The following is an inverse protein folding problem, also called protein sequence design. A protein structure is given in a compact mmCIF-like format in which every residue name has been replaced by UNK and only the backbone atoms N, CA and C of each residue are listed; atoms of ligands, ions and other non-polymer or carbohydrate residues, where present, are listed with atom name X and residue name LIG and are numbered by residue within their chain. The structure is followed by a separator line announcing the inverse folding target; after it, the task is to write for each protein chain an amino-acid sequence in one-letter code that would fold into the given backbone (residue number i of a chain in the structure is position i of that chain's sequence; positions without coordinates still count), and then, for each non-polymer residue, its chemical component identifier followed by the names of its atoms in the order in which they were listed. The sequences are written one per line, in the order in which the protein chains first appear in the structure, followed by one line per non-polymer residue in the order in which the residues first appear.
data_IF_550354851267
#
_entry.id   IF_550354851267
#
_cell.length_a   1.000
_cell.length_b   1.000
_cell.length_c   1.000
_cell.angle_alpha   90.00
_cell.angle_beta   90.00
_cell.angle_gamma   90.00
#
_symmetry.space_group_name_H-M   'P 1'
#
loop_
_entity.id
_entity.type
_entity.pdbx_description
1 polymer ?
#
# COMPACT_ATOMS: atom_id res chain seq x y z
N UNK A 1 78.44 -11.23 -19.11
CA UNK A 1 77.75 -11.75 -18.09
C UNK A 1 77.38 -11.19 -17.19
N UNK A 2 75.66 -11.18 -16.33
CA UNK A 2 75.03 -10.78 -15.32
C UNK A 2 74.60 -9.35 -15.30
N UNK A 3 73.47 -8.70 -15.53
CA UNK A 3 72.05 -9.52 -14.65
C UNK A 3 72.08 -8.77 -14.01
N UNK A 4 70.51 -7.97 -13.48
CA UNK A 4 69.64 -7.24 -12.82
C UNK A 4 68.97 -6.39 -13.32
N UNK A 5 67.99 -6.67 -13.57
CA UNK A 5 66.41 -5.62 -13.58
C UNK A 5 65.69 -5.55 -12.19
N UNK A 6 65.48 -4.49 -12.07
CA UNK A 6 65.15 -4.09 -10.63
C UNK A 6 63.32 -3.69 -11.95
N UNK A 7 62.47 -4.59 -11.58
CA UNK A 7 60.88 -4.13 -11.94
C UNK A 7 60.41 -3.64 -10.48
N UNK A 8 60.11 -2.32 -9.92
CA UNK A 8 59.58 -1.98 -8.94
C UNK A 8 58.34 -2.11 -9.25
N UNK A 9 57.07 -2.79 -8.71
CA UNK A 9 56.14 -3.20 -8.32
C UNK A 9 55.21 -1.82 -8.04
N UNK A 10 54.22 -1.54 -9.60
CA UNK A 10 53.61 -0.49 -9.17
C UNK A 10 52.75 -0.61 -8.13
N UNK A 11 52.11 0.36 -7.35
CA UNK A 11 51.53 -0.01 -5.62
C UNK A 11 50.04 -0.12 -6.11
N UNK A 12 49.38 -1.29 -5.94
CA UNK A 12 48.12 -1.98 -6.07
C UNK A 12 47.23 -0.34 -5.93
N UNK A 13 45.83 -0.61 -6.91
CA UNK A 13 44.78 0.69 -7.35
C UNK A 13 43.99 0.95 -5.64
N UNK A 14 44.43 2.11 -5.13
CA UNK A 14 43.57 2.97 -4.31
C UNK A 14 42.39 2.57 -4.26
N UNK A 15 41.75 1.48 -3.77
CA UNK A 15 40.19 1.16 -3.22
C UNK A 15 39.65 2.32 -3.59
N UNK A 16 39.08 2.95 -4.69
CA UNK A 16 37.99 4.42 -4.56
C UNK A 16 37.60 4.62 -3.16
N UNK A 17 37.36 5.06 -2.16
CA UNK A 17 37.37 5.76 -1.05
C UNK A 17 35.78 6.46 -1.74
N UNK A 18 34.58 5.09 -0.72
CA UNK A 18 33.16 5.43 -1.45
C UNK A 18 32.84 6.82 -1.28
N UNK A 19 33.47 7.62 -1.96
CA UNK A 19 32.85 9.36 -1.31
C UNK A 19 31.55 9.24 -1.46
N UNK A 20 31.00 9.89 -0.23
CA UNK A 20 29.05 10.07 -0.25
C UNK A 20 29.07 10.71 -1.78
N UNK A 21 28.07 10.38 -2.44
CA UNK A 21 27.47 10.72 -3.47
C UNK A 21 27.00 12.35 -3.49
N UNK A 22 27.94 13.28 -4.10
CA UNK A 22 27.58 15.08 -3.82
C UNK A 22 25.98 14.96 -4.04
N UNK A 23 25.56 15.81 -2.68
CA UNK A 23 24.34 16.33 -2.42
C UNK A 23 23.94 16.87 -3.07
N UNK A 24 23.09 16.25 -4.65
CA UNK A 24 22.50 16.90 -5.86
C UNK A 24 21.36 17.62 -5.32
N UNK A 25 21.19 18.48 -5.41
CA UNK A 25 20.07 19.48 -5.04
C UNK A 25 18.85 19.23 -5.50
N UNK A 26 19.42 18.15 -7.17
CA UNK A 26 17.91 17.86 -7.72
C UNK A 26 18.24 16.86 -8.71
N UNK A 27 17.60 15.46 -8.52
CA UNK A 27 18.00 14.41 -9.32
C UNK A 27 17.57 14.27 -10.64
N UNK A 28 18.49 14.20 -11.54
CA UNK A 28 17.45 14.08 -12.97
C UNK A 28 16.28 13.42 -12.96
N UNK A 29 15.04 13.85 -13.42
CA UNK A 29 13.46 13.41 -13.59
C UNK A 29 13.16 13.60 -11.87
N UNK A 30 13.72 14.26 -10.77
CA UNK A 30 13.12 14.72 -9.71
C UNK A 30 12.41 15.99 -10.01
N UNK A 31 10.95 15.88 -10.40
CA UNK A 31 10.13 17.30 -10.20
C UNK A 31 10.22 18.54 -9.04
N UNK A 32 10.16 17.70 -7.99
CA UNK A 32 10.02 18.13 -6.90
C UNK A 32 11.00 17.65 -5.62
N UNK A 33 11.51 18.28 -4.73
CA UNK A 33 12.99 18.09 -4.03
C UNK A 33 11.84 17.65 -2.38
N UNK A 34 12.66 16.69 -1.45
CA UNK A 34 11.52 16.93 -0.56
C UNK A 34 11.67 18.19 0.26
N UNK A 35 11.94 19.49 0.39
CA UNK A 35 12.00 20.45 0.86
C UNK A 35 11.58 21.70 -0.17
N UNK A 36 10.91 21.33 -1.34
CA UNK A 36 10.79 21.90 -2.44
C UNK A 36 9.20 22.04 -2.17
N UNK A 37 7.78 21.95 -1.97
CA UNK A 37 6.71 21.96 -1.95
C UNK A 37 6.44 22.06 -3.62
N UNK A 38 5.46 21.09 -4.74
CA UNK A 38 4.39 22.25 -5.45
C UNK A 38 4.03 23.06 -5.04
N UNK A 39 3.29 23.95 -6.10
CA UNK A 39 2.61 25.17 -5.50
C UNK A 39 0.82 23.97 -4.85
N UNK A 40 0.26 25.17 -3.92
CA UNK A 40 -0.71 24.73 -3.12
C UNK A 40 -2.01 23.77 -3.77
N UNK A 41 -2.28 24.45 -5.14
CA UNK A 41 -3.16 23.25 -5.91
C UNK A 41 -2.96 21.80 -6.14
N UNK A 42 -1.62 22.21 -7.08
CA UNK A 42 -1.15 20.32 -7.33
C UNK A 42 -0.84 19.56 -6.05
N UNK A 43 -0.17 20.28 -4.85
CA UNK A 43 0.20 19.69 -3.37
C UNK A 43 -1.21 18.89 -3.43
N UNK A 44 -2.49 19.85 -2.61
CA UNK A 44 -3.90 18.73 -2.59
C UNK A 44 -4.15 17.67 -3.73
N UNK A 45 -4.12 18.04 -5.08
CA UNK A 45 -4.29 17.02 -6.09
C UNK A 45 -3.32 16.14 -5.73
N UNK A 46 -2.06 16.23 -5.74
CA UNK A 46 -0.99 14.86 -5.42
C UNK A 46 -1.59 14.37 -4.39
N UNK A 47 -1.63 14.78 -3.26
CA UNK A 47 -2.13 14.78 -2.06
C UNK A 47 -3.51 13.53 -1.61
N UNK A 48 -4.00 13.67 -2.32
CA UNK A 48 -5.58 13.16 -2.95
C UNK A 48 -5.03 11.96 -3.51
N UNK A 49 -4.30 11.81 -4.45
CA UNK A 49 -4.04 11.34 -5.08
C UNK A 49 -3.40 9.79 -4.80
N UNK A 50 -2.45 10.32 -3.18
CA UNK A 50 -1.72 9.67 -2.31
C UNK A 50 -2.57 8.73 -1.67
N UNK A 51 -3.76 9.92 -1.30
CA UNK A 51 -5.03 8.84 -0.67
C UNK A 51 -5.54 7.67 -1.29
N UNK A 52 -6.16 8.06 -2.82
CA UNK A 52 -6.73 7.38 -3.39
C UNK A 52 -5.74 5.67 -3.68
N UNK A 53 -4.32 5.64 -3.83
CA UNK A 53 -3.99 4.49 -3.74
C UNK A 53 -3.28 4.07 -2.68
N UNK A 54 -3.71 4.94 -1.36
CA UNK A 54 -3.26 3.46 -0.46
C UNK A 54 -5.11 3.51 0.42
N UNK A 55 -6.04 4.01 -0.23
CA UNK A 55 -7.60 2.97 0.19
C UNK A 55 -7.30 1.94 -0.53
N UNK A 56 -6.76 1.24 -1.12
CA UNK A 56 -6.80 0.18 -1.85
C UNK A 56 -6.71 -1.22 -1.28
N UNK A 57 -5.10 -1.43 0.04
CA UNK A 57 -4.95 -2.11 1.11
C UNK A 57 -5.95 -1.82 2.15
N UNK A 58 -6.19 -0.24 2.39
CA UNK A 58 -6.99 0.20 3.70
C UNK A 58 -8.11 -0.81 3.82
N UNK A 59 -8.97 -0.61 2.32
CA UNK A 59 -10.52 -1.40 2.05
C UNK A 59 -10.05 -2.93 1.90
N UNK A 60 -8.90 -3.25 1.43
CA UNK A 60 -9.08 -4.92 0.69
C UNK A 60 -8.84 -5.14 1.84
N UNK A 61 -7.77 -5.31 3.54
CA UNK A 61 -7.83 -5.51 4.61
C UNK A 61 -8.86 -6.27 5.10
N UNK A 62 -9.79 -5.27 5.41
CA UNK A 62 -10.77 -4.87 6.39
C UNK A 62 -12.19 -6.25 5.43
N UNK A 63 -12.14 -5.85 4.02
CA UNK A 63 -13.25 -6.57 3.77
C UNK A 63 -12.90 -8.12 3.66
N UNK A 64 -12.10 -8.42 3.22
CA UNK A 64 -10.86 -9.83 3.56
C UNK A 64 -11.31 -10.58 4.76
N UNK A 65 -11.02 -9.35 6.29
CA UNK A 65 -10.87 -9.85 7.68
C UNK A 65 -11.78 -10.13 8.53
N UNK A 66 -12.83 -8.78 8.36
CA UNK A 66 -13.69 -8.28 8.99
C UNK A 66 -15.06 -9.70 8.91
N UNK A 67 -15.55 -10.27 7.50
CA UNK A 67 -16.54 -11.20 7.38
C UNK A 67 -16.01 -12.72 8.45
N UNK A 68 -14.92 -12.76 8.28
CA UNK A 68 -14.13 -13.86 9.06
C UNK A 68 -14.33 -14.35 10.58
N UNK A 69 -14.32 -12.54 11.17
CA UNK A 69 -14.50 -12.67 12.39
C UNK A 69 -16.17 -12.62 12.67
N UNK A 70 -17.08 -12.35 12.39
CA UNK A 70 -18.61 -12.19 11.96
C UNK A 70 -19.03 -11.04 12.21
N UNK A 71 -17.95 -9.89 11.74
CA UNK A 71 -18.39 -9.02 11.97
C UNK A 71 -19.12 -8.48 10.27
N UNK A 72 -20.40 -7.59 9.90
CA UNK A 72 -21.10 -7.53 8.99
C UNK A 72 -20.31 -5.66 8.20
N UNK A 73 -21.54 -5.74 7.74
CA UNK A 73 -21.08 -4.22 6.94
C UNK A 73 -20.66 -3.25 7.89
N UNK A 74 -21.52 -2.95 8.98
CA UNK A 74 -21.05 -1.75 10.23
C UNK A 74 -19.73 -1.75 10.89
N UNK A 75 -19.45 -2.76 11.36
CA UNK A 75 -18.00 -3.74 11.83
C UNK A 75 -16.79 -3.61 10.50
N UNK A 76 -17.24 -3.66 9.05
CA UNK A 76 -16.59 -3.58 8.18
C UNK A 76 -16.21 -1.79 7.75
N UNK A 77 -17.35 -1.07 7.70
CA UNK A 77 -17.26 0.08 7.95
C UNK A 77 -16.07 1.03 8.63
N UNK A 78 -16.65 0.69 10.26
CA UNK A 78 -15.62 0.86 11.39
C UNK A 78 -14.21 0.71 11.57
N UNK A 79 -14.17 -0.73 10.91
CA UNK A 79 -12.71 -1.13 10.60
C UNK A 79 -11.75 -0.39 9.76
N UNK A 80 -12.40 -0.08 8.79
CA UNK A 80 -11.64 0.99 7.36
C UNK A 80 -12.15 2.34 7.89
N UNK A 81 -12.69 2.87 8.49
CA UNK A 81 -12.85 4.63 9.17
C UNK A 81 -11.46 4.47 10.12
N UNK A 82 -11.52 3.41 11.04
CA UNK A 82 -10.53 3.93 12.06
C UNK A 82 -9.25 3.44 11.67
N UNK A 83 -9.14 2.88 10.51
CA UNK A 83 -7.70 2.20 9.47
C UNK A 83 -7.01 3.64 9.01
N UNK A 84 -8.05 4.18 8.26
CA UNK A 84 -7.82 5.53 7.47
C UNK A 84 -7.55 6.98 8.23
N UNK A 85 -8.03 6.85 9.74
CA UNK A 85 -7.68 7.92 10.97
C UNK A 85 -6.28 7.47 11.10
N UNK A 86 -6.23 6.42 11.74
CA UNK A 86 -4.97 6.42 12.32
C UNK A 86 -3.97 6.27 11.73
N UNK A 87 -4.12 5.54 9.79
CA UNK A 87 -2.66 6.37 9.20
C UNK A 87 -3.14 7.17 8.49
N UNK A 88 -3.76 8.22 9.03
CA UNK A 88 -3.69 9.43 8.47
C UNK A 88 -2.60 10.47 10.22
N UNK A 89 -3.01 9.88 11.30
CA UNK A 89 -2.31 10.52 12.16
C UNK A 89 -0.48 9.98 12.62
N UNK A 90 -0.72 8.95 11.85
CA UNK A 90 0.47 8.18 11.86
C UNK A 90 1.59 9.11 10.73
N UNK A 91 1.06 9.05 9.25
CA UNK A 91 1.70 9.45 8.61
C UNK A 91 2.09 11.30 8.70
N UNK A 92 1.12 11.76 9.98
CA UNK A 92 1.46 13.04 10.13
C UNK A 92 2.57 13.08 11.51
N UNK A 93 2.60 11.87 12.14
CA UNK A 93 3.62 11.91 12.80
C UNK A 93 4.91 11.21 12.61
N UNK A 94 5.03 10.72 11.07
CA UNK A 94 5.58 10.22 10.34
C UNK A 94 6.71 11.66 9.48
N UNK A 95 5.75 12.20 9.42
CA UNK A 95 6.36 13.42 8.30
C UNK A 95 6.86 14.51 9.47
N UNK A 96 6.05 14.60 10.87
CA UNK A 96 6.48 15.63 11.60
C UNK A 96 7.66 15.34 12.66
N UNK A 97 7.61 14.66 13.03
CA UNK A 97 8.43 13.98 14.27
C UNK A 97 9.20 12.80 13.84
N UNK A 98 8.72 12.11 12.92
CA UNK A 98 9.63 10.99 12.80
C UNK A 98 10.97 11.11 11.58
N UNK A 99 10.92 10.32 10.61
CA UNK A 99 12.19 10.56 9.47
C UNK A 99 11.97 11.63 8.92
N UNK A 100 10.63 12.70 9.11
CA UNK A 100 10.66 13.69 8.03
C UNK A 100 10.60 13.26 6.87
N UNK A 101 10.65 12.36 6.11
CA UNK A 101 10.65 12.11 4.94
C UNK A 101 9.08 11.59 4.28
N UNK A 102 8.80 11.48 3.29
CA UNK A 102 7.51 11.35 2.53
C UNK A 102 7.19 9.84 2.79
N UNK A 103 6.76 9.40 3.42
CA UNK A 103 6.33 8.06 3.74
C UNK A 103 4.78 7.89 4.52
N UNK A 104 4.27 7.28 3.60
CA UNK A 104 2.89 7.08 3.87
C UNK A 104 2.42 6.22 4.90
N UNK A 105 1.84 6.17 5.27
CA UNK A 105 1.77 4.76 6.62
C UNK A 105 0.66 4.01 6.92
N UNK A 106 0.39 3.10 6.52
CA UNK A 106 -1.12 2.29 6.24
C UNK A 106 -0.89 0.77 6.85
N UNK A 107 -2.12 0.42 6.80
CA UNK A 107 -2.09 -1.02 7.25
C UNK A 107 -1.23 -2.04 6.34
N UNK A 108 -0.24 -2.83 7.11
CA UNK A 108 0.34 -4.04 6.97
C UNK A 108 0.13 -4.90 5.97
N UNK A 109 0.12 -5.39 4.48
CA UNK A 109 -0.14 -6.95 4.36
C UNK A 109 0.32 -7.95 4.74
N UNK A 110 1.74 -7.68 5.50
CA UNK A 110 2.60 -8.78 6.17
C UNK A 110 1.86 -9.20 7.61
N UNK A 111 0.71 -8.40 8.07
CA UNK A 111 -0.15 -8.79 9.38
C UNK A 111 -1.10 -9.81 8.78
N UNK A 112 -1.54 -10.08 7.40
CA UNK A 112 -2.85 -10.71 7.30
C UNK A 112 -2.51 -11.93 7.73
N UNK A 113 -1.70 -12.67 7.55
CA UNK A 113 -1.50 -14.37 7.80
C UNK A 113 -1.39 -14.05 9.20
N UNK A 114 -0.39 -13.44 10.12
CA UNK A 114 -0.81 -13.99 11.52
C UNK A 114 -2.53 -13.25 12.04
N UNK A 115 -2.52 -12.30 11.53
CA UNK A 115 -4.47 -12.11 11.87
C UNK A 115 -5.37 -13.29 11.71
N UNK A 116 -4.94 -13.92 10.41
CA UNK A 116 -5.90 -14.95 10.16
C UNK A 116 -6.02 -16.15 11.17
N UNK A 117 -4.45 -16.34 11.59
CA UNK A 117 -4.32 -17.32 12.87
C UNK A 117 -5.16 -17.37 13.83
N UNK A 118 -4.60 -15.78 14.44
CA UNK A 118 -5.47 -15.54 15.73
C UNK A 118 -7.45 -15.59 15.07
N UNK A 119 -7.30 -15.10 14.02
CA UNK A 119 -9.18 -15.26 14.09
C UNK A 119 -9.78 -16.79 13.80
N UNK A 120 -9.11 -17.59 13.83
CA UNK A 120 -9.09 -19.16 13.87
C UNK A 120 -8.88 -20.04 14.94
N UNK A 121 -7.99 -18.91 15.88
CA UNK A 121 -7.92 -19.80 17.21
C UNK A 121 -9.11 -20.23 17.74
N UNK A 122 -8.92 -21.75 18.18
CA UNK A 122 -9.88 -22.56 19.18
C UNK A 122 -10.34 -21.63 20.26
N UNK A 123 -9.81 -20.65 20.87
CA UNK A 123 -10.57 -19.79 21.87
C UNK A 123 -11.99 -19.11 21.39
N UNK A 124 -11.95 -19.21 20.02
CA UNK A 124 -12.96 -18.07 19.70
C UNK A 124 -13.84 -18.72 18.65
N UNK A 125 -14.17 -20.66 19.35
CA UNK A 125 -15.00 -21.48 18.53
C UNK A 125 -16.31 -21.43 19.04
N UNK A 126 -16.56 -20.84 20.52
CA UNK A 126 -17.31 -21.34 21.35
C UNK A 126 -18.37 -20.09 21.39
N UNK A 127 -18.13 -19.00 20.30
CA UNK A 127 -18.58 -17.52 20.71
C UNK A 127 -20.22 -18.14 19.81
N UNK A 128 -21.07 -18.12 20.47
CA UNK A 128 -22.11 -18.27 19.30
C UNK A 128 -22.51 -16.38 18.86
N UNK A 129 -22.44 -15.87 19.78
CA UNK A 129 -23.08 -14.30 19.16
C UNK A 129 -21.91 -13.54 18.07
N UNK A 130 -22.09 -13.53 17.09
CA UNK A 130 -21.38 -13.02 16.05
C UNK A 130 -20.87 -11.45 16.16
N UNK A 131 -21.41 -10.67 17.14
CA UNK A 131 -21.30 -9.33 17.31
C UNK A 131 -19.88 -9.41 18.44
N UNK A 132 -20.19 -10.06 19.22
CA UNK A 132 -19.32 -10.94 20.50
C UNK A 132 -17.98 -11.25 20.09
N UNK A 133 -18.19 -11.79 19.14
CA UNK A 133 -16.84 -13.13 18.48
C UNK A 133 -16.25 -11.70 18.11
N UNK A 134 -16.70 -10.94 17.27
CA UNK A 134 -15.76 -10.06 16.62
C UNK A 134 -15.21 -9.17 17.42
N UNK A 135 -16.29 -8.66 18.54
CA UNK A 135 -14.97 -7.93 19.72
C UNK A 135 -14.01 -8.17 20.50
N UNK A 136 -14.06 -9.68 20.68
CA UNK A 136 -13.18 -10.36 21.26
C UNK A 136 -12.39 -10.67 20.28
N UNK A 137 -11.98 -11.08 19.14
CA UNK A 137 -10.81 -11.25 18.23
C UNK A 137 -10.12 -9.76 18.00
N UNK A 138 -11.22 -8.49 17.78
CA UNK A 138 -10.45 -7.39 17.50
C UNK A 138 -9.33 -6.96 18.84
N UNK A 139 -10.26 -7.12 20.17
CA UNK A 139 -9.28 -6.68 21.03
C UNK A 139 -7.89 -7.93 21.17
N UNK A 140 -8.16 -9.64 20.95
CA UNK A 140 -6.96 -10.26 20.75
C UNK A 140 -6.00 -9.52 19.54
N UNK A 141 -5.87 -8.69 18.42
CA UNK A 141 -5.29 -8.45 17.44
C UNK A 141 -4.77 -7.49 18.17
N UNK A 142 -5.39 -6.30 18.21
CA UNK A 142 -5.11 -5.00 18.64
C UNK A 142 -3.62 -5.58 19.86
N UNK A 143 -4.16 -6.34 20.67
CA UNK A 143 -3.42 -6.71 22.08
C UNK A 143 -2.16 -6.97 21.40
N UNK A 144 -1.83 -8.12 20.49
CA UNK A 144 -1.03 -8.88 19.78
C UNK A 144 -0.22 -8.17 18.74
N UNK A 145 -0.83 -6.88 18.02
CA UNK A 145 -0.50 -5.73 17.58
C UNK A 145 0.29 -4.87 18.74
N UNK A 146 -0.39 -4.87 19.44
CA UNK A 146 0.70 -3.84 20.76
C UNK A 146 2.07 -4.15 21.44
N UNK A 147 1.90 -5.68 21.60
CA UNK A 147 3.19 -6.51 21.88
C UNK A 147 4.08 -6.55 21.00
N UNK A 148 3.60 -6.88 19.77
CA UNK A 148 4.69 -6.53 18.42
C UNK A 148 5.49 -5.42 18.19
N UNK A 149 4.38 -4.48 18.40
CA UNK A 149 5.09 -3.09 18.13
C UNK A 149 5.81 -2.74 19.25
N UNK A 150 5.66 -3.03 20.61
CA UNK A 150 6.83 -2.69 21.67
C UNK A 150 7.89 -3.23 21.01
N UNK A 151 7.90 -4.96 20.86
CA UNK A 151 9.11 -5.20 20.96
C UNK A 151 10.53 -4.94 19.92
N UNK A 152 9.47 -4.42 18.70
CA UNK A 152 9.87 -3.79 17.02
C UNK A 152 10.39 -2.60 17.90
N UNK A 153 9.83 -1.80 18.50
CA UNK A 153 10.63 -0.58 19.46
C UNK A 153 11.64 -0.85 20.47
N UNK A 154 12.05 -1.52 21.06
CA UNK A 154 12.91 -1.86 21.75
C UNK A 154 14.33 -2.63 20.84
N UNK A 155 13.59 -3.75 19.90
CA UNK A 155 15.06 -3.70 19.09
C UNK A 155 15.41 -2.62 18.19
N UNK A 156 14.07 -1.54 17.74
CA UNK A 156 15.19 -0.62 17.25
C UNK A 156 15.80 0.35 17.91
N UNK A 157 15.55 0.86 19.65
CA UNK A 157 16.42 1.15 20.21
C UNK A 157 17.23 0.64 20.82
N UNK A 158 17.54 -0.85 20.63
CA UNK A 158 18.59 -1.19 21.01
C UNK A 158 19.74 -1.25 20.07
N UNK A 159 19.73 -0.78 18.82
CA UNK A 159 20.36 -0.55 18.38
C UNK A 159 20.93 -2.31 17.18
N UNK A 160 20.26 -2.76 18.02
CA UNK A 160 20.39 -4.36 17.20
C UNK A 160 20.03 -4.43 15.89
N UNK A 161 19.21 -4.00 15.69
CA UNK A 161 18.62 -3.93 14.13
C UNK A 161 19.72 -3.44 12.79
N UNK A 162 20.03 -2.28 13.53
CA UNK A 162 21.31 -1.45 12.42
C UNK A 162 22.52 -2.81 12.18
N UNK A 163 22.82 -3.77 13.21
CA UNK A 163 23.67 -4.60 12.64
C UNK A 163 23.35 -5.68 11.85
N UNK A 164 21.89 -6.46 11.85
CA UNK A 164 21.27 -7.63 11.06
C UNK A 164 20.77 -6.67 10.07
N UNK A 165 20.71 -5.25 9.46
CA UNK A 165 20.32 -5.03 8.48
C UNK A 165 21.60 -5.06 7.60
N UNK A 166 22.83 -4.53 7.90
CA UNK A 166 24.33 -5.03 7.61
C UNK A 166 24.49 -6.37 6.81
N UNK A 167 23.42 -7.59 7.37
CA UNK A 167 23.71 -8.28 6.56
C UNK A 167 22.95 -8.61 5.96
N UNK A 168 21.60 -8.00 5.13
CA UNK A 168 20.62 -7.96 4.21
C UNK A 168 21.70 -7.20 3.38
N UNK A 169 22.08 -8.34 2.20
CA UNK A 169 22.40 -7.28 1.01
C UNK A 169 21.10 -7.20 0.08
N UNK A 170 21.46 -6.27 -1.07
CA UNK A 170 20.25 -6.34 -1.79
C UNK A 170 20.11 -7.15 -2.43
N UNK A 171 20.80 -8.80 -2.97
CA UNK A 171 20.42 -10.07 -3.58
C UNK A 171 19.50 -10.63 -2.40
N UNK A 172 19.66 -10.48 -1.33
CA UNK A 172 18.91 -10.87 -0.33
C UNK A 172 17.10 -10.08 -0.19
N UNK A 173 17.21 -8.75 -0.07
CA UNK A 173 16.23 -7.42 0.01
C UNK A 173 15.15 -7.73 -0.77
N UNK A 174 15.51 -7.68 -2.54
CA UNK A 174 14.96 -7.63 -3.24
C UNK A 174 13.87 -9.03 -3.50
N UNK A 175 14.36 -10.15 -3.21
CA UNK A 175 13.60 -11.31 -3.62
C UNK A 175 12.30 -10.87 -2.38
N UNK A 176 12.72 -10.48 -1.28
CA UNK A 176 11.51 -10.17 0.05
C UNK A 176 11.19 -9.40 -0.24
N UNK A 177 11.23 -7.77 -0.85
CA UNK A 177 9.89 -6.93 -1.16
C UNK A 177 9.55 -7.43 -1.92
N UNK A 178 10.10 -8.25 -3.25
CA UNK A 178 9.17 -8.82 -4.75
C UNK A 178 7.89 -9.95 -3.79
N UNK A 179 8.55 -10.69 -3.42
CA UNK A 179 7.52 -11.59 -2.56
C UNK A 179 6.40 -11.17 -1.77
N UNK A 180 7.05 -10.31 -1.11
CA UNK A 180 5.87 -9.46 -0.09
C UNK A 180 4.96 -8.55 -1.05
N UNK A 181 5.82 -7.98 -2.47
CA UNK A 181 4.47 -7.00 -3.03
C UNK A 181 3.51 -8.20 -4.05
N UNK A 182 3.99 -9.38 -4.33
CA UNK A 182 3.24 -10.58 -5.20
C UNK A 182 2.39 -10.89 -4.11
N UNK A 183 2.36 -10.79 -3.16
CA UNK A 183 1.52 -11.64 -1.98
C UNK A 183 0.14 -10.77 -2.20
N UNK A 184 0.07 -9.15 -2.84
CA UNK A 184 -1.10 -8.76 -2.40
C UNK A 184 -1.82 -8.98 -4.07
N UNK A 185 -1.42 -9.99 -4.59
CA UNK A 185 -1.86 -10.06 -6.17
C UNK A 185 -3.19 -11.27 -5.69
N UNK A 186 -3.14 -11.83 -4.91
CA UNK A 186 -3.78 -13.11 -4.28
C UNK A 186 -5.28 -12.37 -3.73
N UNK A 187 -4.82 -10.97 -3.24
CA UNK A 187 -6.09 -10.39 -2.89
C UNK A 187 -6.47 -9.64 -3.85
N UNK A 188 -5.78 -9.15 -4.57
CA UNK A 188 -6.28 -7.95 -5.47
C UNK A 188 -6.44 -8.56 -6.90
N UNK A 189 -6.46 -9.88 -7.39
CA UNK A 189 -7.05 -10.03 -8.34
C UNK A 189 -7.84 -10.86 -8.57
N UNK A 190 -8.43 -11.60 -7.67
CA UNK A 190 -9.52 -11.99 -7.02
C UNK A 190 -10.69 -10.92 -7.13
N UNK A 191 -10.32 -9.76 -6.58
CA UNK A 191 -11.14 -8.45 -6.21
C UNK A 191 -11.90 -8.41 -7.54
N UNK A 192 -10.68 -8.13 -8.65
CA UNK A 192 -11.04 -7.57 -9.73
C UNK A 192 -11.91 -8.44 -10.40
N UNK A 193 -11.15 -10.23 -10.56
CA UNK A 193 -12.44 -11.05 -10.97
C UNK A 193 -13.85 -11.09 -10.53
N UNK A 194 -14.26 -11.02 -9.34
CA UNK A 194 -15.32 -11.28 -8.92
C UNK A 194 -16.23 -9.58 -9.57
N UNK A 195 -15.61 -8.71 -10.17
CA UNK A 195 -16.20 -8.00 -11.28
C UNK A 195 -15.51 -7.72 -12.49
N UNK A 196 -14.70 -8.26 -13.46
CA UNK A 196 -13.92 -8.40 -14.59
C UNK A 196 -14.58 -7.31 -15.51
N UNK A 197 -15.18 -6.64 -15.79
CA UNK A 197 -16.17 -5.32 -16.56
C UNK A 197 -15.55 -4.67 -15.88
N UNK A 198 -15.78 -3.83 -14.74
CA UNK A 198 -15.22 -2.90 -14.40
C UNK A 198 -13.85 -2.52 -13.94
N UNK A 199 -13.25 -3.85 -13.41
CA UNK A 199 -11.46 -3.74 -13.62
C UNK A 199 -10.77 -4.10 -14.28
N UNK A 200 -11.12 -4.64 -15.15
CA UNK A 200 -10.63 -4.91 -16.41
C UNK A 200 -10.28 -3.12 -17.48
N UNK A 201 -11.04 -2.60 -17.40
CA UNK A 201 -11.03 -1.40 -17.60
C UNK A 201 -10.41 -0.46 -17.16
N UNK A 202 -10.11 -0.07 -15.69
CA UNK A 202 -9.53 0.44 -14.43
C UNK A 202 -7.85 0.07 -14.95
N UNK A 203 -7.25 -1.64 -15.31
CA UNK A 203 -6.23 -1.79 -15.26
C UNK A 203 -5.69 -1.35 -16.62
N UNK A 204 -6.36 -1.44 -17.92
CA UNK A 204 -5.99 -0.94 -18.70
C UNK A 204 -6.06 0.30 -19.08
N UNK A 205 -7.12 1.62 -18.29
CA UNK A 205 -6.93 2.60 -18.31
C UNK A 205 -5.89 3.51 -17.76
N UNK A 206 -5.48 2.46 -16.53
CA UNK A 206 -4.27 2.74 -15.46
C UNK A 206 -2.81 2.44 -16.53
N UNK A 207 -2.92 1.55 -17.19
CA UNK A 207 -1.83 0.81 -17.91
C UNK A 207 -1.52 2.43 -19.20
N UNK A 208 -2.37 2.75 -19.96
CA UNK A 208 -2.39 3.76 -20.84
C UNK A 208 -2.17 4.56 -20.55
N UNK A 209 -3.09 5.17 -19.33
CA UNK A 209 -2.19 6.67 -18.95
C UNK A 209 -0.99 6.77 -18.39
N UNK A 210 -0.53 5.96 -17.76
CA UNK A 210 0.89 5.71 -17.08
C UNK A 210 1.95 5.39 -17.98
N UNK A 211 1.71 4.30 -18.72
CA UNK A 211 2.94 4.03 -19.61
C UNK A 211 3.03 4.44 -21.19
N UNK A 212 1.78 4.64 -21.95
CA UNK A 212 1.25 4.86 -23.14
C UNK A 212 1.32 6.45 -23.65
N UNK A 213 0.86 7.16 -22.90
CA UNK A 213 0.24 8.48 -23.19
C UNK A 213 1.50 8.95 -22.57
N UNK A 214 2.67 9.22 -21.68
CA UNK A 214 3.52 9.96 -21.43
C UNK A 214 4.60 9.77 -22.57
N UNK A 215 4.19 8.14 -23.11
CA UNK A 215 5.32 8.05 -24.52
C UNK A 215 5.08 8.62 -25.69
N UNK A 216 3.88 9.15 -25.90
CA UNK A 216 2.99 9.43 -26.99
C UNK A 216 2.88 11.16 -27.28
N UNK A 217 2.73 11.92 -26.33
CA UNK A 217 2.63 12.96 -26.41
C UNK A 217 3.51 13.98 -25.59
N UNK A 218 4.07 14.91 -25.67
CA UNK A 218 5.11 16.22 -25.45
C UNK A 218 4.59 16.71 -24.35
N UNK A 219 3.19 16.69 -23.39
CA UNK A 219 3.15 17.05 -22.08
C UNK A 219 3.12 15.57 -21.50
N UNK A 220 4.41 15.13 -21.50
CA UNK A 220 4.43 13.68 -20.58
C UNK A 220 4.22 14.17 -19.09
N UNK A 221 4.66 15.19 -18.17
CA UNK A 221 5.03 15.38 -17.14
C UNK A 221 3.27 15.39 -16.31
N UNK A 222 2.66 15.47 -16.75
CA UNK A 222 1.12 15.56 -16.28
C UNK A 222 0.45 14.43 -15.86
N UNK A 223 0.44 13.71 -17.34
CA UNK A 223 -0.18 12.32 -17.44
C UNK A 223 -0.03 11.51 -16.75
N UNK A 224 1.43 11.22 -16.55
CA UNK A 224 2.15 10.09 -15.39
C UNK A 224 1.75 10.60 -14.39
N UNK A 225 1.76 11.92 -13.59
CA UNK A 225 1.72 12.45 -12.30
C UNK A 225 0.01 12.05 -11.81
N UNK A 226 -1.04 12.34 -12.65
CA UNK A 226 -2.02 12.54 -12.09
C UNK A 226 -3.21 11.19 -12.80
N UNK A 227 -2.11 9.96 -13.57
CA UNK A 227 -2.64 9.29 -14.09
C UNK A 227 -4.03 8.65 -13.52
N UNK A 228 -3.68 7.69 -11.75
CA UNK A 228 -4.67 7.34 -11.07
C UNK A 228 -5.89 8.14 -10.83
N UNK A 229 -5.68 9.25 -10.65
CA UNK A 229 -6.72 10.14 -10.87
C UNK A 229 -7.83 10.36 -12.04
N UNK A 230 -7.00 9.97 -12.81
CA UNK A 230 -7.56 10.27 -14.33
C UNK A 230 -8.51 8.92 -14.70
N UNK A 231 -7.58 7.44 -14.15
CA UNK A 231 -8.40 6.13 -14.37
C UNK A 231 -9.86 6.10 -13.66
N UNK A 232 -9.23 6.66 -12.11
CA UNK A 232 -10.32 5.91 -11.10
C UNK A 232 -11.75 7.15 -11.68
N UNK A 233 -11.95 8.41 -12.07
CA UNK A 233 -12.74 8.97 -12.09
C UNK A 233 -13.24 8.67 -13.21
N UNK A 234 -12.89 8.15 -14.48
CA UNK A 234 -13.36 7.83 -15.65
C UNK A 234 -14.02 6.22 -15.57
N UNK A 235 -13.33 5.29 -15.09
CA UNK A 235 -14.21 4.20 -14.75
C UNK A 235 -15.29 4.20 -13.80
N UNK A 236 -15.04 5.18 -12.57
CA UNK A 236 -16.33 5.63 -11.71
C UNK A 236 -17.36 5.58 -12.50
N UNK A 237 -17.15 6.79 -13.05
CA UNK A 237 -18.76 6.86 -14.47
C UNK A 237 -18.88 6.06 -15.21
N UNK A 238 -17.59 5.28 -15.41
CA UNK A 238 -18.30 4.36 -16.51
C UNK A 238 -19.13 2.67 -15.57
N UNK A 239 -18.58 2.94 -14.43
CA UNK A 239 -19.11 1.57 -13.72
C UNK A 239 -20.76 2.45 -12.93
N UNK A 240 -20.79 3.67 -13.08
CA UNK A 240 -22.52 4.52 -12.46
C UNK A 240 -23.31 4.11 -13.70
N UNK A 241 -22.45 4.38 -14.84
CA UNK A 241 -23.34 4.44 -16.33
C UNK A 241 -23.76 3.08 -16.50
N UNK A 242 -23.17 2.04 -16.14
CA UNK A 242 -23.72 0.38 -16.35
C UNK A 242 -24.34 0.31 -15.28
N UNK A 243 -24.97 0.96 -13.92
CA UNK A 243 -25.26 1.03 -12.75
C UNK A 243 -26.88 1.71 -13.25
N UNK A 244 -26.51 2.56 -13.93
CA UNK A 244 -28.33 3.64 -13.91
C UNK A 244 -28.32 2.66 -15.34
N UNK A 245 -27.79 2.24 -16.46
CA UNK A 245 -28.25 1.79 -17.80
C UNK A 245 -29.20 0.22 -17.46
N UNK A 246 -28.66 -0.37 -15.93
CA UNK A 246 -29.88 -1.64 -15.78
C UNK A 246 -29.14 -2.81 -16.30
N UNK A 247 -27.66 -2.87 -16.66
CA UNK A 247 -26.48 -4.02 -17.16
C UNK A 247 -27.16 -5.31 -16.26
N UNK A 248 -26.76 -5.18 -14.81
CA UNK A 248 -26.58 -5.39 -13.91
C UNK A 248 -28.31 -5.99 -13.31
N UNK A 249 -29.18 -5.58 -13.71
CA UNK A 249 -30.45 -5.83 -12.87
C UNK A 249 -30.68 -7.15 -12.95
N UNK A 250 -30.62 -8.04 -14.05
CA UNK A 250 -30.93 -9.75 -14.28
C UNK A 250 -29.60 -10.11 -13.67
N UNK A 251 -28.62 -9.51 -13.91
CA UNK A 251 -27.26 -10.85 -13.56
C UNK A 251 -27.65 -11.27 -12.07
N UNK A 252 -26.58 -12.47 -12.00
CA UNK A 252 -26.93 -13.30 -10.31
C UNK A 252 -25.84 -12.38 -9.48
N UNK A 253 -27.08 -12.38 -8.29
CA UNK A 253 -26.80 -11.70 -7.31
C UNK A 253 -25.46 -11.36 -6.44
N UNK A 254 -24.82 -12.21 -6.97
CA UNK A 254 -23.10 -11.83 -6.28
C UNK A 254 -22.61 -11.17 -7.57
N UNK A 255 -23.05 -10.88 -8.62
CA UNK A 255 -22.37 -10.05 -9.73
C UNK A 255 -23.18 -8.69 -9.56
N UNK A 256 -24.41 -8.57 -9.20
CA UNK A 256 -25.11 -7.44 -7.98
C UNK A 256 -23.88 -6.96 -7.04
N UNK A 257 -23.84 -7.87 -6.24
CA UNK A 257 -23.01 -7.06 -5.05
C UNK A 257 -21.64 -6.39 -4.99
N UNK A 258 -21.08 -6.84 -6.11
CA UNK A 258 -19.67 -6.51 -6.78
C UNK A 258 -19.49 -5.34 -7.70
N UNK A 259 -20.27 -5.68 -8.81
CA UNK A 259 -20.35 -4.73 -9.74
C UNK A 259 -21.45 -3.21 -9.92
N UNK A 260 -22.20 -3.61 -9.32
CA UNK A 260 -23.14 -2.31 -8.60
C UNK A 260 -22.43 -1.16 -7.77
N UNK A 261 -22.42 0.52 -8.39
CA UNK A 261 -22.03 0.73 -7.49
C UNK A 261 -22.96 1.67 -5.98
N UNK A 262 -24.45 1.32 -6.16
CA UNK A 262 -24.94 1.54 -5.02
C UNK A 262 -25.31 0.61 -3.95
N UNK A 263 -24.87 -0.72 -4.08
CA UNK A 263 -25.02 -2.06 -3.34
C UNK A 263 -23.24 -2.28 -2.10
N UNK A 264 -22.60 -1.46 -2.30
CA UNK A 264 -21.56 -1.53 -0.64
C UNK A 264 -22.01 -2.06 0.69
N UNK A 265 -23.35 -1.56 0.85
CA UNK A 265 -23.60 -1.70 2.46
C UNK A 265 -22.47 -0.09 3.28
N UNK A 266 -21.63 0.04 2.47
CA UNK A 266 -20.13 0.63 3.38
C UNK A 266 -20.82 2.18 4.15
N UNK A 267 -21.83 2.97 2.77
CA UNK A 267 -22.05 4.30 3.07
C UNK A 267 -23.21 4.09 3.92
N UNK A 268 -24.05 2.98 3.64
CA UNK A 268 -25.71 2.99 5.20
C UNK A 268 -25.07 2.82 6.14
N UNK A 269 -24.26 1.46 6.13
CA UNK A 269 -23.63 0.93 7.72
C UNK A 269 -22.83 2.02 8.67
N UNK A 270 -22.77 3.04 7.88
CA UNK A 270 -21.39 4.02 8.57
C UNK A 270 -22.09 4.56 9.42
N UNK A 271 -21.78 5.39 10.94
CA UNK A 271 -22.66 5.86 11.86
C UNK A 271 -22.51 7.16 12.02
N UNK A 272 -22.31 7.76 11.06
CA UNK A 272 -21.88 9.41 10.85
C UNK A 272 -23.51 10.07 10.24
#
# INVERSE_FOLDING_TARGET
MAGGGGGGAAPPPKQDELHPHPVKDQLPNISYCITSPPPWPEAILLGFQHYLVMLGTTVIIPTALVPQMGGGNEEKAKVIQTLLFVAGLNTLAQTLFGTRLPAVIGGSYTFVVPTISIILAGRYSGIVDPHEKFERIMRGIQGALIVASTLQIVIGFSGLWRNITRFISPLSAVPLVALAGFGLYELGFPGVAKCVEIGLPQLILLVVFSQYIPHVIRTRHVFDRFAVIFSVIIVWVYAHLLTVGGAYKNAPPKTQSSCRTDRSGLVESAPW
#
